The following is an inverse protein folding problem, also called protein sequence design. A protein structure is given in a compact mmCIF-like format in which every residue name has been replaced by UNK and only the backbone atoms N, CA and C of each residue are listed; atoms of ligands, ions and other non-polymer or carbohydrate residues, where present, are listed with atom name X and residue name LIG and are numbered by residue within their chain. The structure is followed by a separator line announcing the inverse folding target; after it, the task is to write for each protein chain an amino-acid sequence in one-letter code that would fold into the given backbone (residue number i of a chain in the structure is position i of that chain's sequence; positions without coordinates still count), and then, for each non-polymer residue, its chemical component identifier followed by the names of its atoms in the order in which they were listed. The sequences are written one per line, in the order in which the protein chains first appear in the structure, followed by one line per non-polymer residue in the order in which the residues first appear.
data_IF_684488411273
#
_entry.id   IF_684488411273
#
_cell.length_a   1.000
_cell.length_b   1.000
_cell.length_c   1.000
_cell.angle_alpha   90.00
_cell.angle_beta   90.00
_cell.angle_gamma   90.00
#
_symmetry.space_group_name_H-M   'P 1'
#
loop_
_entity.id
_entity.type
_entity.pdbx_description
1 polymer ?
#
# COMPACT_ATOMS: atom_id res chain seq x y z
N UNK A 1 24.21 -35.09 14.81
CA UNK A 1 23.88 -33.87 14.53
C UNK A 1 24.35 -33.25 13.58
N UNK A 2 23.79 -33.11 11.96
CA UNK A 2 24.32 -32.57 11.04
C UNK A 2 24.56 -30.72 10.89
N UNK A 3 25.38 -30.30 10.68
CA UNK A 3 25.09 -28.97 10.65
C UNK A 3 24.80 -27.84 9.83
N UNK A 4 23.68 -28.51 8.78
CA UNK A 4 23.07 -27.34 7.84
C UNK A 4 21.60 -27.58 7.70
N UNK A 5 20.72 -27.64 9.38
CA UNK A 5 19.84 -27.48 9.72
C UNK A 5 19.08 -25.98 9.81
N UNK A 6 19.65 -25.45 8.88
CA UNK A 6 19.21 -23.52 8.71
C UNK A 6 18.07 -23.51 7.80
N UNK A 7 16.54 -23.92 8.24
CA UNK A 7 15.55 -23.72 8.04
C UNK A 7 15.29 -22.12 6.71
N UNK A 8 15.19 -22.00 5.93
CA UNK A 8 14.17 -21.24 5.03
C UNK A 8 14.91 -19.94 4.79
N UNK A 9 16.38 -19.68 4.25
CA UNK A 9 17.34 -18.66 3.71
C UNK A 9 15.59 -17.89 2.78
N UNK A 10 14.81 -17.07 2.63
CA UNK A 10 14.28 -16.48 2.38
C UNK A 10 15.24 -15.30 1.28
N UNK A 11 14.91 -15.85 0.25
CA UNK A 11 15.94 -14.89 -1.05
C UNK A 11 15.66 -13.19 -0.69
N UNK A 12 16.44 -12.61 -0.07
CA UNK A 12 16.27 -11.50 0.24
C UNK A 12 16.31 -10.58 -0.95
N UNK A 13 16.99 -10.68 -1.96
CA UNK A 13 17.46 -10.50 -3.09
C UNK A 13 16.01 -10.49 -4.06
N UNK A 14 15.54 -11.39 -4.04
CA UNK A 14 13.75 -11.77 -4.49
C UNK A 14 12.79 -10.76 -3.61
N UNK A 15 13.15 -10.56 -2.73
CA UNK A 15 11.73 -10.04 -2.36
C UNK A 15 12.60 -7.87 -2.50
N UNK A 16 13.88 -7.74 -2.41
CA UNK A 16 14.49 -6.35 -2.65
C UNK A 16 13.84 -6.18 -3.94
N UNK A 17 14.24 -7.16 -5.10
CA UNK A 17 13.95 -6.95 -6.82
C UNK A 17 12.06 -7.05 -6.86
N UNK A 18 11.55 -7.66 -5.93
CA UNK A 18 9.60 -7.77 -6.01
C UNK A 18 9.72 -6.42 -5.32
N UNK A 19 10.14 -5.95 -4.49
CA UNK A 19 10.09 -3.77 -4.05
C UNK A 19 10.30 -2.93 -5.22
N UNK A 20 11.43 -3.24 -6.00
CA UNK A 20 12.09 -2.29 -7.19
C UNK A 20 11.00 -1.99 -7.80
N UNK A 21 10.39 -3.51 -8.37
CA UNK A 21 9.58 -3.78 -9.63
C UNK A 21 8.23 -2.87 -8.93
N UNK A 22 7.46 -3.39 -7.94
CA UNK A 22 6.49 -2.71 -7.42
C UNK A 22 6.17 -0.82 -7.40
N UNK A 23 7.60 -0.38 -6.85
CA UNK A 23 7.28 0.87 -6.96
C UNK A 23 7.45 1.43 -8.43
N UNK A 24 8.51 0.78 -9.73
CA UNK A 24 8.45 1.47 -10.80
C UNK A 24 7.04 1.60 -11.35
N UNK A 25 6.08 0.43 -10.84
CA UNK A 25 4.82 -0.09 -11.70
C UNK A 25 4.07 1.10 -10.73
N UNK A 26 4.25 1.30 -10.14
CA UNK A 26 3.92 2.37 -8.87
C UNK A 26 3.81 3.83 -9.51
N UNK A 27 5.02 3.94 -9.93
CA UNK A 27 5.61 5.33 -10.59
C UNK A 27 5.17 5.51 -11.69
N UNK A 28 5.10 4.66 -12.52
CA UNK A 28 4.61 4.86 -13.95
C UNK A 28 3.19 4.99 -13.99
N UNK A 29 2.40 4.57 -13.09
CA UNK A 29 1.10 4.59 -12.80
C UNK A 29 0.93 6.06 -12.76
N UNK A 30 1.36 6.78 -11.49
CA UNK A 30 1.19 7.86 -10.93
C UNK A 30 1.49 9.07 -12.45
N UNK A 31 2.78 8.55 -13.07
CA UNK A 31 2.71 9.15 -14.16
C UNK A 31 1.58 9.27 -15.41
N UNK A 32 0.86 8.27 -15.26
CA UNK A 32 -0.17 7.67 -16.31
C UNK A 32 -1.68 8.60 -15.96
N UNK A 33 -1.56 8.51 -14.71
CA UNK A 33 -2.99 9.40 -13.86
C UNK A 33 -3.04 10.89 -14.08
N UNK A 34 -1.57 11.23 -14.19
CA UNK A 34 -1.31 13.21 -14.03
C UNK A 34 -1.53 13.28 -15.39
N UNK A 35 -0.42 12.16 -16.63
CA UNK A 35 -1.34 12.39 -17.97
C UNK A 35 -2.29 12.92 -18.69
N UNK A 36 -3.05 11.53 -18.05
CA UNK A 36 -4.72 11.80 -18.13
C UNK A 36 -5.37 13.00 -18.08
N UNK A 37 -4.82 13.83 -16.90
CA UNK A 37 -5.12 15.96 -17.30
C UNK A 37 -6.91 15.69 -16.90
N UNK A 38 -7.65 16.19 -17.33
CA UNK A 38 -9.29 16.45 -17.74
C UNK A 38 -10.12 15.23 -17.00
N UNK A 39 -9.41 14.07 -16.88
CA UNK A 39 -10.36 12.49 -17.13
C UNK A 39 -11.11 12.69 -15.80
N UNK A 40 -11.99 12.29 -15.34
CA UNK A 40 -12.78 12.90 -14.53
C UNK A 40 -12.24 11.48 -13.28
N UNK A 41 -11.91 11.82 -11.75
CA UNK A 41 -10.98 11.28 -10.59
C UNK A 41 -11.87 9.39 -10.95
N UNK A 42 -13.35 9.39 -10.61
CA UNK A 42 -14.23 8.37 -10.64
C UNK A 42 -13.99 7.25 -11.82
N UNK A 43 -13.89 8.09 -13.49
CA UNK A 43 -12.98 7.23 -14.34
C UNK A 43 -11.83 6.35 -14.19
N UNK A 44 -10.78 7.48 -13.58
CA UNK A 44 -9.57 6.74 -13.49
C UNK A 44 -9.72 5.35 -12.59
N UNK A 45 -10.23 5.91 -11.25
CA UNK A 45 -10.14 5.04 -10.66
C UNK A 45 -11.41 3.86 -10.85
N UNK A 46 -12.15 4.02 -11.63
CA UNK A 46 -12.97 2.85 -12.28
C UNK A 46 -12.01 1.87 -13.52
N UNK A 47 -11.64 2.54 -13.65
CA UNK A 47 -10.36 1.55 -15.03
C UNK A 47 -9.53 1.11 -14.76
N UNK A 48 -8.67 2.16 -13.10
CA UNK A 48 -7.73 1.15 -12.59
C UNK A 48 -8.39 -0.13 -12.13
N UNK A 49 -9.28 0.57 -11.21
CA UNK A 49 -9.70 -1.18 -10.47
C UNK A 49 -10.73 -1.90 -11.27
N UNK A 50 -10.67 -2.08 -12.51
CA UNK A 50 -11.49 -2.88 -13.60
C UNK A 50 -10.38 -3.76 -14.16
N UNK A 51 -9.33 -2.85 -14.57
CA UNK A 51 -7.89 -3.63 -14.72
C UNK A 51 -7.24 -4.09 -14.20
N UNK A 52 -6.99 -4.09 -12.53
CA UNK A 52 -6.30 -4.63 -11.89
C UNK A 52 -7.16 -5.88 -11.32
N UNK A 53 -7.82 -6.56 -12.06
CA UNK A 53 -8.46 -7.59 -12.17
C UNK A 53 -7.78 -8.76 -12.56
N UNK A 54 -7.27 -8.20 -14.11
CA UNK A 54 -6.51 -9.63 -14.84
C UNK A 54 -5.10 -10.06 -14.19
N UNK A 55 -4.23 -8.84 -14.04
CA UNK A 55 -3.06 -9.49 -13.46
C UNK A 55 -3.35 -10.51 -11.82
N UNK A 56 -4.80 -10.29 -11.27
CA UNK A 56 -4.78 -10.86 -9.74
C UNK A 56 -5.61 -12.29 -11.01
N UNK A 57 -6.34 -12.02 -11.72
CA UNK A 57 -6.95 -13.54 -12.09
C UNK A 57 -5.64 -14.57 -12.70
N UNK A 58 -4.46 -13.77 -13.58
CA UNK A 58 -3.13 -14.51 -14.01
C UNK A 58 -2.75 -14.86 -13.01
N UNK A 59 -2.70 -14.44 -11.68
CA UNK A 59 -1.77 -14.75 -10.32
C UNK A 59 -2.14 -15.96 -9.70
N UNK A 60 -3.89 -15.63 -9.99
CA UNK A 60 -4.63 -16.77 -9.30
C UNK A 60 -4.44 -18.13 -9.89
N UNK A 61 -4.35 -17.97 -11.61
CA UNK A 61 -4.23 -18.62 -12.43
C UNK A 61 -3.07 -19.91 -11.75
N UNK A 62 -2.02 -18.86 -12.11
CA UNK A 62 -0.51 -19.68 -11.83
C UNK A 62 -0.62 -20.43 -10.61
N UNK A 63 -1.48 -20.05 -9.72
CA UNK A 63 -1.18 -20.54 -8.27
C UNK A 63 -2.36 -21.87 -8.54
N UNK A 64 -3.25 -22.45 -9.47
CA UNK A 64 -3.82 -23.03 -9.28
C UNK A 64 -5.42 -22.85 -8.47
N UNK A 65 -5.34 -21.56 -8.07
CA UNK A 65 -6.18 -21.13 -7.00
C UNK A 65 -7.21 -20.38 -7.26
N UNK A 66 -8.31 -20.76 -8.95
CA UNK A 66 -8.92 -19.77 -9.60
C UNK A 66 -10.48 -20.56 -8.83
N UNK A 67 -10.76 -21.70 -8.41
CA UNK A 67 -11.78 -22.42 -7.61
C UNK A 67 -12.37 -21.93 -6.63
N UNK A 68 -10.92 -21.41 -5.64
CA UNK A 68 -11.18 -20.75 -4.79
C UNK A 68 -11.24 -18.93 -4.49
N UNK A 69 -10.98 -18.24 -5.57
CA UNK A 69 -10.70 -17.15 -5.55
C UNK A 69 -12.11 -16.37 -5.03
N UNK A 70 -13.55 -16.76 -4.67
CA UNK A 70 -14.36 -16.33 -4.57
C UNK A 70 -14.71 -17.02 -2.94
N UNK A 71 -14.14 -17.58 -2.41
CA UNK A 71 -14.41 -18.37 -0.85
C UNK A 71 -13.38 -17.17 -0.19
N UNK A 72 -13.57 -16.96 0.95
CA UNK A 72 -12.83 -16.03 1.93
C UNK A 72 -13.38 -16.66 3.33
N UNK A 73 -12.86 -16.86 4.23
CA UNK A 73 -12.95 -17.23 5.48
C UNK A 73 -12.72 -15.88 6.31
N UNK A 74 -12.88 -14.84 6.21
CA UNK A 74 -12.83 -13.50 6.56
C UNK A 74 -13.30 -12.88 6.02
N UNK A 75 -15.20 -12.38 5.19
CA UNK A 75 -15.83 -12.04 4.88
C UNK A 75 -15.92 -10.46 5.28
N UNK A 76 -16.04 -10.29 6.36
CA UNK A 76 -16.27 -8.80 7.31
C UNK A 76 -14.97 -7.83 7.16
N UNK A 77 -13.56 -8.90 6.93
CA UNK A 77 -12.33 -7.97 6.70
C UNK A 77 -12.51 -8.18 5.58
N UNK A 78 -12.78 -8.80 4.86
CA UNK A 78 -12.71 -8.30 3.39
C UNK A 78 -12.91 -7.14 2.75
N UNK A 79 -14.27 -7.23 3.23
CA UNK A 79 -15.36 -6.11 3.23
C UNK A 79 -14.65 -4.70 3.74
N UNK A 80 -14.55 -4.78 4.99
CA UNK A 80 -13.90 -3.55 5.75
C UNK A 80 -12.41 -3.28 4.72
N UNK A 81 -11.41 -4.66 4.61
CA UNK A 81 -10.27 -3.61 4.06
C UNK A 81 -10.94 -2.96 2.57
N UNK A 82 -11.26 -3.32 2.15
CA UNK A 82 -12.21 -2.54 0.32
C UNK A 82 -12.73 -1.87 0.91
N UNK A 83 -13.80 -1.38 1.83
CA UNK A 83 -14.12 0.13 2.27
C UNK A 83 -13.48 1.19 2.79
N UNK A 84 -12.45 0.70 3.67
CA UNK A 84 -11.45 1.72 3.55
C UNK A 84 -10.39 2.16 2.68
N UNK A 85 -9.91 0.85 1.60
CA UNK A 85 -9.26 1.52 0.30
C UNK A 85 -10.04 1.89 -0.13
N UNK A 86 -10.83 2.04 -0.52
CA UNK A 86 -11.95 3.04 -0.89
C UNK A 86 -12.25 4.60 -0.79
N UNK A 87 -12.44 4.48 0.71
CA UNK A 87 -12.39 5.72 1.23
C UNK A 87 -11.35 6.38 1.38
N UNK A 88 -9.76 5.87 1.62
CA UNK A 88 -8.54 6.49 1.73
C UNK A 88 -8.08 6.69 0.31
N UNK A 89 -8.77 6.05 -0.75
CA UNK A 89 -8.62 6.66 -2.28
C UNK A 89 -9.08 8.02 -2.66
N UNK A 90 -10.58 7.97 -2.49
CA UNK A 90 -11.68 8.93 -2.36
C UNK A 90 -10.95 10.18 -1.60
N UNK A 91 -10.38 10.51 -0.41
CA UNK A 91 -9.89 11.05 0.55
C UNK A 91 -8.34 11.63 -0.39
N UNK A 92 -7.68 10.60 -0.77
CA UNK A 92 -6.86 11.48 -1.80
C UNK A 92 -6.52 11.99 -2.78
N UNK A 93 -7.78 11.68 -3.56
CA UNK A 93 -8.08 12.22 -4.25
C UNK A 93 -8.74 13.93 -4.22
N UNK A 94 -9.56 13.77 -3.53
CA UNK A 94 -9.83 15.02 -2.59
C UNK A 94 -8.66 15.61 -2.32
N UNK A 95 -7.65 15.26 -1.34
CA UNK A 95 -6.45 16.24 -1.06
C UNK A 95 -5.98 16.64 -2.34
N UNK A 96 -5.80 16.12 -3.09
CA UNK A 96 -4.92 16.62 -4.67
C UNK A 96 -5.73 17.35 -5.08
N UNK A 97 -6.91 17.74 -5.08
CA UNK A 97 -7.30 18.46 -5.79
C UNK A 97 -7.89 19.96 -4.85
N UNK A 98 -7.95 19.87 -3.43
CA UNK A 98 -8.11 20.49 -2.89
C UNK A 98 -6.55 21.13 -2.39
N UNK A 99 -5.70 20.41 -1.86
CA UNK A 99 -4.17 21.15 -1.41
C UNK A 99 -3.36 21.21 -2.49
N UNK A 100 -2.58 22.32 -1.92
CA UNK A 100 -1.05 22.61 -3.25
C UNK A 100 -0.27 21.14 -3.36
N UNK A 101 0.06 20.83 -4.37
CA UNK A 101 0.87 19.30 -4.15
C UNK A 101 1.68 19.21 -3.45
N UNK A 102 2.74 20.01 -2.87
CA UNK A 102 3.66 19.80 -2.05
C UNK A 102 2.44 19.06 -0.34
N UNK A 103 2.16 20.28 -0.40
CA UNK A 103 1.17 19.78 1.23
C UNK A 103 0.33 18.45 0.76
N UNK A 104 0.11 17.71 0.00
CA UNK A 104 -0.36 16.63 -0.28
C UNK A 104 0.83 15.68 -0.30
N UNK A 105 1.87 15.89 -0.75
CA UNK A 105 3.38 14.93 -0.79
C UNK A 105 3.41 15.06 0.88
N UNK A 106 3.99 16.32 1.63
CA UNK A 106 4.00 16.15 2.84
C UNK A 106 3.01 15.30 3.71
N UNK A 107 1.75 15.53 3.35
CA UNK A 107 0.75 14.64 4.00
C UNK A 107 1.13 12.81 3.93
N UNK A 108 1.53 12.58 2.59
CA UNK A 108 1.98 11.56 2.39
C UNK A 108 2.97 10.71 3.04
N UNK A 109 3.99 11.77 3.60
CA UNK A 109 5.01 11.61 4.69
C UNK A 109 4.40 11.10 5.74
N UNK A 110 3.69 11.51 6.23
CA UNK A 110 3.01 11.14 7.81
C UNK A 110 2.99 10.06 7.67
N UNK A 111 2.34 9.11 6.88
CA UNK A 111 1.79 7.80 6.32
C UNK A 111 3.01 6.92 6.81
N UNK A 112 3.61 6.59 6.75
CA UNK A 112 4.60 5.22 7.61
C UNK A 112 4.49 5.68 8.98
N UNK A 113 4.29 6.65 9.67
CA UNK A 113 4.71 7.18 10.88
C UNK A 113 3.03 6.81 11.57
N UNK A 114 2.22 6.70 11.10
CA UNK A 114 0.70 6.40 11.68
C UNK A 114 0.55 5.35 11.48
N UNK A 115 0.92 3.97 10.11
CA UNK A 115 1.05 3.06 9.88
C UNK A 115 1.90 2.04 11.12
N UNK A 116 2.92 3.02 11.58
CA UNK A 116 3.61 2.41 13.07
C UNK A 116 2.86 2.46 14.01
N UNK A 117 1.94 3.41 14.18
CA UNK A 117 0.79 3.53 15.36
C UNK A 117 0.09 2.54 15.33
N UNK A 118 -0.46 2.50 14.42
CA UNK A 118 -1.89 1.84 13.87
C UNK A 118 -1.58 -0.20 13.48
N UNK A 119 -0.83 0.20 13.80
CA UNK A 119 0.40 -1.36 13.59
C UNK A 119 -0.12 -1.92 15.57
N UNK A 120 0.75 -1.04 16.08
CA UNK A 120 0.38 -1.71 17.36
C UNK A 120 -0.97 -1.64 18.15
N UNK A 121 -1.58 -0.91 17.38
CA UNK A 121 -3.27 -0.94 17.77
C UNK A 121 -3.90 -2.27 17.41
N UNK A 122 -4.34 -2.11 16.11
CA UNK A 122 -5.24 -3.03 15.39
C UNK A 122 -3.98 -4.47 15.26
N UNK A 123 -2.80 -4.37 15.40
CA UNK A 123 -1.71 -5.67 14.90
C UNK A 123 -1.62 -5.72 16.42
N UNK A 124 -1.37 -5.55 17.59
CA UNK A 124 -0.68 -5.64 18.78
C UNK A 124 1.26 -5.89 19.16
N UNK A 125 1.34 -5.72 17.95
CA UNK A 125 2.64 -5.86 17.60
C UNK A 125 3.71 -4.94 18.90
N UNK A 126 4.48 -5.18 20.01
CA UNK A 126 5.13 -4.52 20.60
C UNK A 126 6.07 -3.71 20.13
N UNK A 127 5.82 -2.50 20.19
CA UNK A 127 6.69 -1.33 19.24
C UNK A 127 8.04 -1.10 20.20
N UNK A 128 8.99 -1.25 19.72
CA UNK A 128 10.26 -1.26 21.05
C UNK A 128 10.56 0.26 20.25
N UNK A 129 11.09 1.10 21.46
CA UNK A 129 11.50 2.53 22.01
C UNK A 129 12.03 3.22 20.60
N UNK A 130 13.00 1.93 20.09
CA UNK A 130 13.58 3.39 19.04
C UNK A 130 12.87 3.41 17.89
N UNK A 131 11.55 2.68 17.59
CA UNK A 131 10.61 3.04 16.20
C UNK A 131 9.59 3.86 16.86
N UNK A 132 9.20 4.34 18.51
CA UNK A 132 8.91 5.51 18.69
C UNK A 132 9.07 6.63 18.50
N UNK A 133 11.17 6.60 18.87
CA UNK A 133 11.45 8.21 18.44
C UNK A 133 11.40 8.21 17.20
N UNK A 134 11.80 6.99 16.65
CA UNK A 134 11.54 7.61 14.79
C UNK A 134 10.50 7.79 14.45
N UNK A 135 9.59 7.06 14.73
CA UNK A 135 7.68 8.20 14.49
C UNK A 135 7.87 9.81 15.04
N UNK A 136 8.75 10.07 16.35
CA UNK A 136 8.16 11.31 16.81
C UNK A 136 9.40 12.14 15.66
N UNK A 137 10.91 11.82 15.29
CA UNK A 137 11.15 12.70 14.24
C UNK A 137 10.83 12.93 13.23
N UNK A 138 10.27 11.51 12.55
CA UNK A 138 9.50 11.99 11.77
C UNK A 138 8.58 12.69 11.71
N UNK A 139 7.77 12.96 12.41
CA UNK A 139 5.83 13.62 12.30
C UNK A 139 6.93 14.79 12.74
N UNK A 140 7.86 15.31 13.58
CA UNK A 140 8.43 16.40 13.56
C UNK A 140 8.90 17.78 11.72
N UNK A 141 9.59 16.24 11.01
CA UNK A 141 10.24 16.36 9.81
C UNK A 141 8.88 17.20 8.72
N UNK A 142 7.75 16.15 8.92
CA UNK A 142 6.73 16.60 8.28
C UNK A 142 6.11 17.81 8.85
N UNK A 143 5.75 18.35 10.08
CA UNK A 143 5.28 19.96 10.54
C UNK A 143 5.92 20.79 10.30
N UNK A 144 7.71 20.47 10.24
CA UNK A 144 8.52 21.76 9.46
C UNK A 144 8.51 22.09 7.76
N UNK A 145 7.88 21.03 7.23
CA UNK A 145 8.18 21.18 5.76
C UNK A 145 6.27 21.61 5.59
N UNK A 146 5.64 21.07 5.59
CA UNK A 146 4.01 21.99 6.21
C UNK A 146 4.28 23.41 6.25
#
# INVERSE_FOLDING_TARGET
MNPTDHPGGHNTLTGIMLKIVSVAVFVAMSSCIKAAGTVPAGQIVFFRSFFAIFPIVVFLAFQGKLGTAFSTKRPLNHIARGVVGVCAMGLGFFALIRLPLPEAITLNYAQPLLVVVFSSIFLGEAIRVYRWSAVAVGLVGVLVIS
#
